data_IF_523617531396
#
_entry.id   IF_523617531396
#
_cell.length_a   1.000
_cell.length_b   1.000
_cell.length_c   1.000
_cell.angle_alpha   90.00
_cell.angle_beta   90.00
_cell.angle_gamma   90.00
#
_symmetry.space_group_name_H-M   'P 1'
#
loop_
_entity.id
_entity.type
_entity.pdbx_description
1 polymer ?
#
# COMPACT_ATOMS: atom_id res chain seq x y z
N UNK A 1 0.81 -0.87 16.73
CA UNK A 1 1.51 -1.44 15.63
C UNK A 1 0.61 -1.12 14.33
N UNK A 2 1.42 -0.52 13.28
CA UNK A 2 0.74 -0.09 12.34
C UNK A 2 -0.24 -1.15 11.28
N UNK A 3 -1.48 -1.12 10.80
CA UNK A 3 -2.37 -2.23 10.38
C UNK A 3 -1.93 -2.59 9.17
N UNK A 4 -1.16 -1.77 8.41
CA UNK A 4 -0.29 -1.91 6.73
C UNK A 4 0.89 -1.74 6.47
N UNK A 5 1.62 -2.24 7.77
CA UNK A 5 3.21 -1.85 7.58
C UNK A 5 3.62 -2.04 6.37
N UNK A 6 3.56 -3.15 5.33
CA UNK A 6 4.08 -3.90 4.31
C UNK A 6 3.56 -2.57 3.64
N UNK A 7 2.52 -1.65 3.46
CA UNK A 7 2.28 -1.07 2.24
C UNK A 7 3.66 0.36 2.29
N UNK A 8 3.94 0.50 3.17
CA UNK A 8 4.83 2.04 3.38
C UNK A 8 6.09 0.68 3.44
N UNK A 9 6.34 -0.34 3.67
CA UNK A 9 8.17 -1.04 3.56
C UNK A 9 7.85 -0.87 2.26
N UNK A 10 6.78 -1.39 1.01
CA UNK A 10 7.03 -1.34 -0.33
C UNK A 10 7.78 0.13 -0.58
N UNK A 11 7.08 0.70 -0.37
CA UNK A 11 6.70 2.17 -0.71
C UNK A 11 8.47 2.71 -0.14
N UNK A 12 8.53 2.83 1.16
CA UNK A 12 10.46 3.44 1.00
C UNK A 12 11.58 2.48 0.40
N UNK A 13 10.98 0.86 0.20
CA UNK A 13 12.21 0.03 -0.67
C UNK A 13 12.23 0.59 -1.82
N UNK A 14 10.95 1.03 -2.90
CA UNK A 14 11.21 1.24 -3.95
C UNK A 14 11.62 3.16 -4.11
N UNK A 15 11.63 3.97 -2.75
CA UNK A 15 12.37 5.49 -2.86
C UNK A 15 10.93 6.26 -3.21
N UNK A 16 9.76 5.92 -2.93
CA UNK A 16 8.69 6.65 -3.67
C UNK A 16 8.05 7.19 -2.03
N UNK A 17 7.39 8.68 -2.59
CA UNK A 17 7.07 9.26 -1.89
C UNK A 17 5.79 9.20 -1.41
N UNK A 18 4.96 9.51 -0.58
CA UNK A 18 3.34 9.19 -0.69
C UNK A 18 2.41 9.83 -1.34
N UNK A 19 2.89 10.93 -2.09
CA UNK A 19 2.27 11.72 -3.43
C UNK A 19 2.91 10.88 -4.60
N UNK A 20 3.47 10.57 -4.88
CA UNK A 20 3.82 9.27 -5.88
C UNK A 20 3.29 8.35 -5.61
N UNK A 21 2.67 7.55 -4.85
CA UNK A 21 2.03 5.92 -5.08
C UNK A 21 0.79 6.23 -4.75
N UNK A 22 0.10 7.51 -4.39
CA UNK A 22 -0.98 8.01 -4.24
C UNK A 22 -1.58 8.42 -5.55
N UNK A 23 -0.37 9.16 -5.82
CA UNK A 23 -0.95 9.72 -8.02
C UNK A 23 -1.09 8.17 -8.59
N UNK A 24 -0.46 7.61 -8.43
CA UNK A 24 -0.27 6.19 -9.26
C UNK A 24 -1.46 5.29 -9.33
N UNK A 25 -2.02 5.42 -7.92
CA UNK A 25 -3.07 4.57 -7.81
C UNK A 25 -4.40 5.18 -7.67
N UNK A 26 -4.26 6.59 -8.04
CA UNK A 26 -5.36 7.06 -8.06
C UNK A 26 -6.02 7.86 -6.99
N UNK A 27 -5.36 8.20 -6.00
CA UNK A 27 -5.75 8.04 -4.85
C UNK A 27 -5.54 9.77 -3.92
N UNK A 28 -5.93 10.39 -3.69
CA UNK A 28 -5.33 11.55 -2.92
C UNK A 28 -4.04 11.68 -1.76
N UNK A 29 -2.90 12.22 -1.71
CA UNK A 29 -1.85 12.18 -1.02
C UNK A 29 -2.96 11.66 0.71
N UNK A 30 -3.49 12.46 0.68
CA UNK A 30 -4.02 12.45 2.01
C UNK A 30 -4.93 11.11 2.98
N UNK A 31 -5.50 10.69 2.16
CA UNK A 31 -6.25 9.29 2.03
C UNK A 31 -5.24 8.26 1.72
N UNK A 32 -3.98 8.53 1.11
CA UNK A 32 -3.17 7.41 0.99
C UNK A 32 -2.31 7.46 2.37
N UNK A 33 -2.06 8.66 3.13
CA UNK A 33 -1.82 8.81 4.22
C UNK A 33 -2.32 7.71 5.58
N UNK A 34 -3.61 8.79 5.45
CA UNK A 34 -4.79 7.60 6.39
C UNK A 34 -4.43 6.03 6.22
N UNK A 35 -4.37 5.29 5.06
CA UNK A 35 -3.92 4.22 4.67
C UNK A 35 -2.89 3.79 5.26
N UNK A 36 -1.84 4.09 5.41
CA UNK A 36 -0.27 3.85 5.77
C UNK A 36 -0.48 3.92 7.25
N UNK A 37 -1.12 4.85 7.99
CA UNK A 37 -1.17 4.97 9.36
C UNK A 37 -2.09 4.23 9.88
N UNK A 38 -3.07 3.20 9.12
CA UNK A 38 -4.01 2.50 9.95
C UNK A 38 -5.56 3.32 10.25
N UNK A 39 -5.59 4.61 10.19
CA UNK A 39 -6.60 5.50 10.40
C UNK A 39 -7.66 5.03 9.38
N UNK A 40 -7.45 4.19 8.22
CA UNK A 40 -8.48 4.13 7.31
C UNK A 40 -8.31 2.88 6.60
N UNK A 41 -9.38 1.79 6.68
CA UNK A 41 -9.35 0.44 5.94
C UNK A 41 -8.73 1.10 4.56
N UNK A 42 -8.00 0.32 3.53
CA UNK A 42 -8.08 0.05 2.64
C UNK A 42 -8.70 -0.71 1.93
N UNK A 43 -9.50 -0.15 1.01
CA UNK A 43 -10.86 -0.65 0.05
C UNK A 43 -9.87 -1.83 -0.89
N UNK A 44 -10.70 -3.00 -1.09
CA UNK A 44 -9.85 -3.61 -2.17
C UNK A 44 -9.76 -3.67 -3.17
N UNK A 45 -10.53 -2.20 -3.97
CA UNK A 45 -10.06 -1.81 -4.92
C UNK A 45 -8.54 -1.01 -5.00
N UNK A 46 -8.16 -0.56 -4.11
CA UNK A 46 -6.82 0.17 -3.63
C UNK A 46 -6.27 -1.29 -3.38
N UNK A 47 -6.40 -1.95 -2.93
CA UNK A 47 -5.13 -3.21 -2.20
C UNK A 47 -5.02 -3.81 -3.87
N UNK A 48 -5.73 -3.99 -4.92
CA UNK A 48 -5.28 -4.53 -5.94
C UNK A 48 -4.32 -3.68 -6.66
N UNK A 49 -5.10 -2.32 -6.90
CA UNK A 49 -4.26 -1.14 -7.54
C UNK A 49 -2.13 -1.66 -6.87
N UNK A 50 -2.73 -1.68 -5.57
CA UNK A 50 -1.22 -1.88 -4.63
C UNK A 50 -0.53 -3.02 -5.45
N UNK A 51 -1.50 -3.64 -5.25
CA UNK A 51 -0.51 -5.60 -5.65
C UNK A 51 -0.13 -5.42 -6.95
N UNK A 52 -1.12 -4.71 -7.73
CA UNK A 52 -0.32 -4.62 -9.58
C UNK A 52 0.54 -3.43 -9.41
N UNK A 53 0.37 -2.08 -8.93
CA UNK A 53 1.97 -1.41 -9.13
C UNK A 53 2.91 -1.76 -8.48
N UNK A 54 2.99 -2.46 -7.47
CA UNK A 54 4.61 -3.44 -7.00
C UNK A 54 4.78 -4.90 -7.42
N UNK A 55 3.66 -5.52 -7.86
CA UNK A 55 3.67 -6.59 -8.76
C UNK A 55 4.24 -7.89 -7.41
N UNK A 56 3.08 -7.55 -6.18
CA UNK A 56 3.10 -8.32 -5.52
C UNK A 56 1.92 -9.00 -5.42
N UNK A 57 1.42 -9.87 -4.37
CA UNK A 57 -0.01 -10.51 -4.10
C UNK A 57 -0.70 -9.53 -2.81
N UNK A 58 -2.12 -9.25 -3.10
CA UNK A 58 -2.71 -8.86 -1.72
C UNK A 58 -2.77 -9.40 -0.74
N UNK A 59 -2.20 -10.98 -0.40
CA UNK A 59 -1.90 -11.44 0.35
C UNK A 59 -0.88 -11.09 1.13
N UNK A 60 0.52 -10.82 0.37
CA UNK A 60 1.60 -10.03 0.80
C UNK A 60 1.58 -9.01 1.63
N UNK A 61 0.59 -7.93 0.85
CA UNK A 61 -0.30 -6.79 1.42
C UNK A 61 -0.18 -6.99 2.77
N UNK A 62 -1.48 -7.84 2.87
CA UNK A 62 -2.19 -7.94 4.20
C UNK A 62 -1.46 -8.99 5.36
N UNK A 63 -0.26 -9.10 5.14
CA UNK A 63 1.14 -9.96 5.74
C UNK A 63 0.59 -11.14 6.37
N UNK A 64 -0.55 -11.58 5.07
CA UNK A 64 -1.37 -13.16 5.22
C UNK A 64 -0.16 -13.97 4.63
N UNK A 65 1.05 -13.76 4.20
CA UNK A 65 1.96 -14.19 3.73
C UNK A 65 3.64 -13.95 3.42
N UNK A 66 4.58 -14.18 3.73
CA UNK A 66 5.96 -13.87 3.16
C UNK A 66 6.16 -13.71 1.66
N UNK A 67 5.58 -14.20 0.82
CA UNK A 67 5.59 -14.46 -0.33
C UNK A 67 5.28 -13.31 -1.03
N UNK A 68 6.11 -12.23 -2.25
CA UNK A 68 5.31 -11.43 -2.88
C UNK A 68 4.63 -11.85 -3.94
N UNK A 69 4.45 -13.02 -4.27
CA UNK A 69 3.72 -13.60 -5.44
C UNK A 69 3.30 -15.02 -5.23
#
# INVERSE_FOLDING_TARGET
MEKYQRIRDLREDADLTQQQVGKAINVPQRTYAYYESGQRMVPPHVLCALADYYKVSVDFILGRTDKKQ
#
